data_IF_149431456182
#
_entry.id   IF_149431456182
#
_cell.length_a   1.000
_cell.length_b   1.000
_cell.length_c   1.000
_cell.angle_alpha   90.00
_cell.angle_beta   90.00
_cell.angle_gamma   90.00
#
_symmetry.space_group_name_H-M   'P 1'
#
loop_
_entity.id
_entity.type
_entity.pdbx_description
1 polymer ?
#
# COMPACT_ATOMS: atom_id res chain seq x y z
N UNK A 1 -9.75 -36.18 12.29
CA UNK A 1 -10.06 -34.36 11.88
C UNK A 1 -9.26 -32.96 12.03
N UNK A 2 -7.72 -33.39 12.30
CA UNK A 2 -7.00 -32.56 12.64
C UNK A 2 -6.29 -32.22 11.06
N UNK A 3 -6.89 -33.37 9.84
CA UNK A 3 -6.57 -32.88 8.59
C UNK A 3 -7.45 -32.03 7.71
N UNK A 4 -8.54 -32.14 8.26
CA UNK A 4 -9.29 -30.96 7.11
C UNK A 4 -9.55 -29.60 7.67
N UNK A 5 -8.77 -28.43 6.26
CA UNK A 5 -8.80 -27.18 6.28
C UNK A 5 -9.47 -26.68 6.92
N UNK A 6 -9.42 -25.84 8.03
CA UNK A 6 -10.28 -24.80 8.42
C UNK A 6 -11.27 -24.19 7.00
N UNK A 7 -12.50 -23.63 7.49
CA UNK A 7 -13.07 -22.87 6.73
C UNK A 7 -12.80 -21.74 7.27
N UNK A 8 -12.44 -20.62 6.60
CA UNK A 8 -11.41 -19.26 6.70
C UNK A 8 -13.50 -18.53 6.62
N UNK A 9 -14.20 -17.61 7.33
CA UNK A 9 -15.50 -17.20 7.26
C UNK A 9 -14.57 -15.80 6.77
N UNK A 10 -15.05 -14.87 5.58
CA UNK A 10 -14.17 -13.67 5.35
C UNK A 10 -15.44 -12.70 4.74
N UNK A 11 -14.85 -11.68 5.89
CA UNK A 11 -15.89 -10.50 5.52
C UNK A 11 -15.39 -9.22 5.08
N UNK A 12 -15.58 -8.61 3.63
CA UNK A 12 -15.16 -7.39 2.84
C UNK A 12 -16.02 -6.50 2.87
N UNK A 13 -15.64 -5.58 3.61
CA UNK A 13 -16.82 -4.32 3.61
C UNK A 13 -15.94 -3.15 3.46
N UNK A 14 -16.87 -2.11 3.08
CA UNK A 14 -16.85 -0.68 2.67
C UNK A 14 -17.60 0.33 3.26
N UNK A 15 -17.21 1.61 3.58
CA UNK A 15 -18.15 2.71 4.04
C UNK A 15 -18.56 3.80 3.23
N UNK A 16 -19.57 4.20 3.55
CA UNK A 16 -20.19 5.37 2.66
C UNK A 16 -20.49 6.55 3.97
N UNK A 17 -19.93 7.93 3.51
CA UNK A 17 -20.24 9.14 4.50
C UNK A 17 -20.16 10.11 3.85
N UNK A 18 -21.00 11.10 4.49
CA UNK A 18 -21.32 12.41 4.11
C UNK A 18 -20.24 13.29 4.44
N UNK A 19 -20.26 14.07 3.39
CA UNK A 19 -18.87 15.38 3.54
C UNK A 19 -19.48 16.64 3.01
N UNK A 20 -18.58 17.50 3.50
CA UNK A 20 -18.52 18.75 3.04
C UNK A 20 -18.29 18.90 1.49
N UNK A 21 -18.75 19.93 0.67
CA UNK A 21 -18.14 20.38 -0.66
C UNK A 21 -16.85 20.28 -0.99
N UNK A 22 -16.13 19.99 -1.53
CA UNK A 22 -14.50 19.87 -1.77
C UNK A 22 -13.65 19.60 -0.23
N UNK A 23 -14.47 18.72 -0.02
CA UNK A 23 -13.57 18.83 1.09
C UNK A 23 -13.55 17.11 1.53
N UNK A 24 -12.30 16.38 2.51
CA UNK A 24 -12.24 15.27 2.57
C UNK A 24 -13.76 14.98 3.99
N UNK A 25 -13.88 13.47 3.93
CA UNK A 25 -14.86 13.44 5.21
C UNK A 25 -14.17 13.48 6.43
N UNK A 26 -14.67 14.00 7.54
CA UNK A 26 -14.39 14.27 8.83
C UNK A 26 -15.11 13.51 9.72
N UNK A 27 -14.07 12.44 10.33
CA UNK A 27 -15.51 11.75 11.18
C UNK A 27 -15.70 12.53 12.87
N UNK A 28 -15.43 13.36 12.71
CA UNK A 28 -15.73 14.20 13.90
C UNK A 28 -16.69 14.96 13.51
N UNK A 29 -17.28 15.32 12.68
CA UNK A 29 -17.90 15.82 11.93
C UNK A 29 -19.31 15.37 10.89
N UNK A 30 -19.14 14.50 10.06
CA UNK A 30 -19.68 13.72 9.30
C UNK A 30 -19.89 11.86 9.78
N UNK A 31 -21.27 11.95 9.21
CA UNK A 31 -22.21 10.57 9.53
C UNK A 31 -21.75 9.51 8.60
N UNK A 32 -21.83 8.18 9.45
CA UNK A 32 -21.43 6.94 7.81
C UNK A 32 -23.26 6.69 7.71
N UNK A 33 -23.11 6.94 6.49
CA UNK A 33 -24.85 6.32 5.39
C UNK A 33 -24.87 5.08 5.37
N UNK A 34 -24.17 4.26 4.72
CA UNK A 34 -24.30 3.00 4.27
C UNK A 34 -23.13 2.29 4.81
N UNK A 35 -23.20 0.95 5.37
CA UNK A 35 -21.99 0.15 5.59
C UNK A 35 -22.26 -0.94 4.29
N UNK A 36 -21.41 -1.43 3.60
CA UNK A 36 -21.94 -2.46 2.61
C UNK A 36 -21.07 -3.61 2.75
N UNK A 37 -20.86 -4.64 3.06
CA UNK A 37 -20.82 -6.17 3.14
C UNK A 37 -20.85 -7.20 2.26
N UNK A 38 -19.90 -7.95 1.81
CA UNK A 38 -20.10 -9.23 1.44
C UNK A 38 -19.53 -10.68 2.45
N UNK A 39 -19.92 -11.38 3.02
CA UNK A 39 -20.02 -12.79 4.12
C UNK A 39 -20.18 -13.68 3.36
N UNK A 40 -18.68 -14.37 2.86
CA UNK A 40 -18.90 -15.41 2.30
C UNK A 40 -19.93 -15.92 1.40
N UNK A 41 -20.04 -14.91 0.43
CA UNK A 41 -20.40 -14.69 -1.00
C UNK A 41 -21.68 -14.17 -0.40
N UNK A 42 -22.37 -14.05 0.39
CA UNK A 42 -23.85 -13.07 0.46
C UNK A 42 -23.50 -11.44 1.37
N UNK A 43 -24.61 -10.73 0.44
CA UNK A 43 -24.00 -9.85 0.15
C UNK A 43 -25.16 -8.85 2.04
N UNK A 44 -24.83 -7.77 2.24
CA UNK A 44 -25.46 -7.03 2.55
C UNK A 44 -24.75 -5.67 3.21
N UNK A 45 -26.18 -4.85 3.09
CA UNK A 45 -25.94 -3.63 3.20
C UNK A 45 -26.84 -2.89 4.11
N UNK A 46 -26.37 -1.99 5.05
CA UNK A 46 -27.34 -1.33 6.17
C UNK A 46 -26.95 0.33 5.84
N UNK A 47 -28.26 0.58 6.01
CA UNK A 47 -28.69 2.17 5.70
C UNK A 47 -28.93 3.20 6.61
N UNK A 48 -28.48 4.50 6.87
CA UNK A 48 -28.64 5.16 8.00
C UNK A 48 -30.03 6.62 7.02
N UNK A 49 -31.38 5.99 7.10
CA UNK A 49 -32.38 6.88 7.13
C UNK A 49 -32.50 8.48 7.35
N UNK A 50 -31.59 9.02 8.51
CA UNK A 50 -31.55 9.80 8.30
C UNK A 50 -30.83 10.71 7.21
N UNK A 51 -30.18 10.25 6.30
CA UNK A 51 -28.96 10.66 5.70
C UNK A 51 -30.23 10.34 3.99
N UNK A 52 -30.53 9.25 3.85
CA UNK A 52 -30.83 8.56 2.89
C UNK A 52 -32.83 8.63 2.80
N UNK A 53 -33.17 9.07 1.86
CA UNK A 53 -34.52 9.36 2.13
C UNK A 53 -35.52 8.81 1.95
N UNK A 54 -35.10 7.68 0.85
CA UNK A 54 -36.19 6.29 1.46
C UNK A 54 -35.86 5.09 1.66
N UNK A 55 -36.22 3.99 2.05
CA UNK A 55 -35.86 2.49 2.44
C UNK A 55 -35.69 2.01 0.85
N UNK A 56 -34.71 1.51 0.68
CA UNK A 56 -33.67 0.51 -0.58
C UNK A 56 -34.47 -1.13 -0.08
N UNK A 57 -34.53 -1.34 -1.18
CA UNK A 57 -35.47 -3.11 -0.82
C UNK A 57 -34.23 -4.13 -1.47
N UNK A 58 -34.48 -5.21 -0.49
CA UNK A 58 -33.48 -6.23 -1.24
C UNK A 58 -33.16 -6.61 -2.64
N UNK A 59 -31.55 -6.86 -3.26
CA UNK A 59 -31.43 -6.75 -4.78
C UNK A 59 -29.79 -7.69 -4.84
N UNK A 60 -29.91 -7.70 -6.24
CA UNK A 60 -28.91 -8.10 -6.83
C UNK A 60 -28.02 -7.48 -7.59
N UNK A 61 -26.18 -7.74 -6.96
CA UNK A 61 -25.35 -6.92 -8.00
C UNK A 61 -24.55 -7.90 -8.45
N UNK A 62 -24.93 -8.28 -9.89
CA UNK A 62 -24.08 -9.20 -10.70
C UNK A 62 -23.01 -8.72 -11.33
N UNK A 63 -21.92 -8.24 -11.25
CA UNK A 63 -21.25 -7.72 -12.26
C UNK A 63 -20.71 -8.60 -13.24
N UNK A 64 -20.74 -9.94 -13.22
CA UNK A 64 -20.36 -10.89 -13.71
C UNK A 64 -20.81 -12.62 -13.36
N UNK A 65 -21.30 -13.26 -14.11
CA UNK A 65 -21.95 -14.55 -13.38
C UNK A 65 -21.01 -15.02 -12.48
N UNK A 66 -19.85 -14.99 -12.55
CA UNK A 66 -18.61 -15.31 -12.01
C UNK A 66 -18.85 -14.79 -10.05
N UNK A 67 -19.22 -13.52 -10.68
CA UNK A 67 -18.90 -12.53 -8.96
C UNK A 67 -20.18 -12.33 -8.62
N UNK A 68 -21.10 -13.49 -8.45
CA UNK A 68 -22.35 -13.13 -7.78
C UNK A 68 -22.72 -12.16 -6.05
N UNK A 69 -23.43 -11.33 -6.09
CA UNK A 69 -23.72 -10.40 -5.40
C UNK A 69 -25.50 -10.21 -4.93
N UNK A 70 -26.09 -11.45 -3.85
CA UNK A 70 -27.05 -11.06 -3.69
C UNK A 70 -26.91 -10.38 -2.11
N UNK A 71 -28.14 -9.20 -1.54
CA UNK A 71 -28.03 -8.47 -0.75
C UNK A 71 -28.84 -8.31 -0.46
N UNK A 72 -29.25 -8.57 0.74
CA UNK A 72 -29.93 -8.15 2.19
C UNK A 72 -29.66 -7.00 2.57
N UNK A 73 -31.12 -6.16 2.47
CA UNK A 73 -30.96 -4.63 2.99
C UNK A 73 -31.77 -4.42 4.46
N UNK A 74 -30.82 -3.38 5.30
CA UNK A 74 -31.20 -3.03 6.66
C UNK A 74 -31.64 -2.00 6.73
N UNK A 75 -32.90 -0.88 6.55
CA UNK A 75 -32.69 -0.07 6.83
C UNK A 75 -32.86 0.45 7.93
N UNK A 76 -32.18 1.10 8.79
CA UNK A 76 -31.96 1.58 9.96
C UNK A 76 -32.13 2.89 10.41
N UNK A 77 -32.73 3.56 11.75
CA UNK A 77 -33.81 5.11 11.59
C UNK A 77 -32.71 6.38 11.59
N UNK A 78 -31.05 5.42 11.97
CA UNK A 78 -30.05 6.37 12.56
C UNK A 78 -28.67 6.42 12.54
N UNK A 79 -27.65 6.51 12.18
CA UNK A 79 -26.29 6.32 12.26
C UNK A 79 -25.98 5.04 13.43
N UNK A 80 -26.71 5.53 14.23
CA UNK A 80 -26.07 4.68 15.98
C UNK A 80 -27.04 3.43 15.42
N UNK A 81 -28.05 2.96 15.15
CA UNK A 81 -28.79 2.11 14.87
C UNK A 81 -28.02 1.07 13.96
N UNK A 82 -27.14 1.98 12.91
CA UNK A 82 -26.85 1.32 11.47
C UNK A 82 -25.14 0.50 12.36
N UNK A 83 -24.61 1.53 12.70
CA UNK A 83 -23.45 0.93 13.82
C UNK A 83 -23.68 0.08 14.43
N UNK A 84 -24.72 0.25 15.32
CA UNK A 84 -25.39 -1.58 16.36
C UNK A 84 -25.29 -2.46 15.17
N UNK A 85 -26.25 -2.52 14.30
CA UNK A 85 -26.82 -3.69 13.73
C UNK A 85 -25.32 -4.23 12.80
N UNK A 86 -24.52 -2.84 12.48
CA UNK A 86 -23.30 -3.86 12.05
C UNK A 86 -22.38 -4.77 13.16
N UNK A 87 -22.16 -4.09 14.50
CA UNK A 87 -21.26 -4.70 15.31
C UNK A 87 -22.23 -5.85 15.64
N UNK A 88 -23.64 -5.94 15.62
CA UNK A 88 -24.36 -7.03 16.07
C UNK A 88 -24.24 -8.55 15.42
N UNK A 89 -24.28 -8.18 13.92
CA UNK A 89 -23.69 -8.95 13.15
C UNK A 89 -22.34 -9.65 13.10
N UNK A 90 -21.75 -8.49 13.33
CA UNK A 90 -20.53 -8.71 13.00
C UNK A 90 -19.78 -10.18 14.20
N UNK A 91 -20.41 -9.82 15.49
CA UNK A 91 -20.44 -11.03 16.80
C UNK A 91 -21.56 -11.97 16.24
N UNK A 92 -22.16 -12.02 15.56
CA UNK A 92 -23.17 -13.36 15.30
C UNK A 92 -22.57 -14.17 14.19
N UNK A 93 -22.11 -13.35 13.10
CA UNK A 93 -21.03 -13.96 12.55
C UNK A 93 -19.75 -14.79 12.73
N UNK A 94 -19.00 -13.65 13.29
CA UNK A 94 -17.66 -14.14 13.73
C UNK A 94 -16.62 -14.12 12.61
N UNK A 95 -16.31 -13.24 11.66
CA UNK A 95 -15.65 -13.34 10.50
C UNK A 95 -14.11 -13.39 11.18
N UNK A 96 -13.39 -14.84 10.47
CA UNK A 96 -11.97 -14.90 10.76
C UNK A 96 -11.27 -13.63 10.04
N UNK A 97 -11.83 -13.05 8.86
CA UNK A 97 -11.20 -12.16 8.49
C UNK A 97 -11.79 -10.57 7.72
N UNK A 98 -11.63 -9.88 8.28
CA UNK A 98 -11.81 -8.77 7.50
C UNK A 98 -10.94 -8.29 6.50
N UNK A 99 -11.78 -7.60 5.19
CA UNK A 99 -10.79 -7.11 4.00
C UNK A 99 -11.17 -5.34 4.27
N UNK A 100 -10.47 -5.17 3.66
CA UNK A 100 -10.84 -3.33 2.86
C UNK A 100 -10.23 -2.86 1.97
N UNK A 101 -10.73 -1.99 1.76
CA UNK A 101 -9.59 -1.42 0.60
C UNK A 101 -9.17 0.32 0.79
N UNK A 102 -7.82 -0.08 1.48
CA UNK A 102 -7.24 1.50 2.11
C UNK A 102 -8.02 1.27 3.84
N UNK A 103 -9.07 0.88 4.11
CA UNK A 103 -9.20 0.43 5.43
C UNK A 103 -8.57 1.17 6.32
N UNK A 104 -7.58 1.10 6.65
CA UNK A 104 -6.90 1.42 7.32
C UNK A 104 -6.87 2.90 7.47
N UNK A 105 -6.70 3.45 6.83
CA UNK A 105 -6.22 5.33 6.34
C UNK A 105 -7.84 5.53 6.96
N UNK A 106 -8.69 5.06 6.34
CA UNK A 106 -10.24 5.70 6.32
C UNK A 106 -11.58 4.58 6.99
N UNK A 107 -11.92 3.56 6.67
CA UNK A 107 -12.87 2.62 6.98
C UNK A 107 -13.23 2.10 8.81
N UNK A 108 -12.06 1.70 8.61
CA UNK A 108 -12.35 1.68 10.27
C UNK A 108 -11.85 2.90 11.31
N UNK A 109 -10.94 3.53 11.41
CA UNK A 109 -10.76 4.90 11.97
C UNK A 109 -11.76 6.14 11.78
N UNK A 110 -12.62 5.69 10.78
CA UNK A 110 -13.92 6.72 10.78
C UNK A 110 -15.17 5.86 11.76
N UNK A 111 -14.81 4.42 11.67
CA UNK A 111 -15.76 3.32 12.16
C UNK A 111 -15.80 3.89 13.51
N UNK A 112 -14.16 3.50 13.99
CA UNK A 112 -13.75 3.54 15.60
C UNK A 112 -14.57 5.45 16.22
N UNK A 113 -14.26 6.36 15.18
CA UNK A 113 -14.50 7.47 15.89
C UNK A 113 -15.76 7.86 16.05
N UNK A 114 -17.01 7.31 15.07
CA UNK A 114 -18.74 7.55 15.36
C UNK A 114 -18.85 6.48 16.16
N UNK A 115 -18.73 5.22 16.15
CA UNK A 115 -18.43 4.67 17.64
C UNK A 115 -18.51 5.33 18.48
N UNK A 116 -17.16 5.96 19.01
CA UNK A 116 -16.94 6.39 20.34
C UNK A 116 -17.99 7.68 20.66
N UNK A 117 -18.51 8.32 19.50
CA UNK A 117 -19.54 9.80 20.00
C UNK A 117 -21.15 8.87 19.77
N UNK A 118 -21.52 7.48 19.34
CA UNK A 118 -22.43 6.97 20.22
C UNK A 118 -22.21 6.01 21.08
N UNK A 119 -20.94 6.39 22.21
CA UNK A 119 -20.74 5.69 23.52
C UNK A 119 -21.01 4.13 22.66
N UNK A 120 -20.44 3.47 21.64
CA UNK A 120 -20.06 2.32 21.27
C UNK A 120 -18.46 2.39 21.68
N UNK A 121 -17.76 0.99 21.41
CA UNK A 121 -16.22 0.77 21.47
C UNK A 121 -15.93 -0.64 20.84
N UNK A 122 -15.44 -0.02 19.81
CA UNK A 122 -15.13 -1.01 18.83
C UNK A 122 -14.41 -2.15 18.64
N UNK A 123 -13.66 -1.73 19.95
CA UNK A 123 -12.48 -3.11 20.59
C UNK A 123 -13.59 -3.31 21.38
N UNK A 124 -14.49 -3.22 21.89
CA UNK A 124 -15.08 -3.86 22.91
C UNK A 124 -16.48 -4.62 21.68
N UNK A 125 -16.64 -4.47 20.90
CA UNK A 125 -17.53 -5.00 20.09
C UNK A 125 -17.09 -6.03 19.26
N UNK A 126 -16.02 -5.98 18.55
CA UNK A 126 -15.46 -6.30 17.33
C UNK A 126 -13.86 -6.91 17.48
N UNK A 127 -13.15 -5.95 18.66
CA UNK A 127 -11.91 -6.76 18.94
C UNK A 127 -10.77 -5.37 18.25
N UNK A 128 -11.06 -4.79 17.29
CA UNK A 128 -10.30 -3.72 16.73
C UNK A 128 -10.14 -2.99 17.39
N UNK A 129 -8.74 -2.15 17.04
CA UNK A 129 -8.30 -0.68 17.50
C UNK A 129 -7.24 -0.39 16.38
N UNK A 130 -6.87 0.63 16.43
CA UNK A 130 -5.73 1.21 15.80
C UNK A 130 -4.61 1.38 16.93
N UNK A 131 -3.48 0.83 16.27
CA UNK A 131 -2.57 1.36 16.90
C UNK A 131 -1.56 2.54 16.03
N UNK A 132 -0.31 2.54 16.90
CA UNK A 132 0.39 3.60 16.95
C UNK A 132 1.06 3.76 15.34
N UNK A 133 0.93 2.79 14.90
CA UNK A 133 1.67 2.56 13.02
C UNK A 133 0.41 2.82 12.54
N UNK A 134 -0.52 2.88 12.38
CA UNK A 134 -1.61 3.59 11.75
C UNK A 134 -2.08 2.31 11.01
N UNK A 135 -2.21 1.27 11.65
CA UNK A 135 -2.57 -0.13 11.57
C UNK A 135 -3.96 -0.62 12.03
N UNK A 136 -4.43 -0.87 11.76
CA UNK A 136 -5.91 -1.38 12.53
C UNK A 136 -5.50 -2.97 12.36
N UNK A 137 -5.97 -3.60 13.98
CA UNK A 137 -5.86 -5.01 14.27
C UNK A 137 -6.80 -5.41 15.28
N UNK A 138 -7.15 -6.54 15.33
CA UNK A 138 -7.93 -7.44 15.94
C UNK A 138 -7.53 -8.44 17.15
N UNK A 139 -7.33 -9.13 18.02
CA UNK A 139 -7.21 -10.05 18.97
C UNK A 139 -7.74 -10.98 18.25
N UNK A 140 -8.84 -11.53 17.72
CA UNK A 140 -9.45 -12.47 17.22
C UNK A 140 -9.61 -12.78 16.04
N UNK A 141 -9.68 -11.69 15.01
CA UNK A 141 -9.59 -11.73 13.46
C UNK A 141 -8.42 -11.35 13.08
N UNK A 142 -8.28 -11.75 11.70
CA UNK A 142 -7.01 -10.95 10.95
C UNK A 142 -7.78 -9.67 9.93
N UNK A 143 -7.01 -8.45 9.90
CA UNK A 143 -7.82 -7.14 8.99
C UNK A 143 -6.57 -7.42 7.85
N UNK A 144 -6.89 -8.02 6.53
CA UNK A 144 -5.92 -7.77 5.64
C UNK A 144 -6.35 -6.77 4.44
N UNK A 145 -5.63 -5.69 4.44
CA UNK A 145 -6.02 -4.47 3.83
C UNK A 145 -5.78 -5.03 2.22
N UNK A 146 -6.64 -4.76 1.21
CA UNK A 146 -6.28 -5.63 -0.23
C UNK A 146 -5.29 -4.56 -0.38
N UNK A 147 -5.64 -3.62 -0.37
CA UNK A 147 -4.31 -2.27 -0.91
C UNK A 147 -3.04 -2.14 -0.85
N UNK A 148 -2.43 -2.60 0.26
CA UNK A 148 -1.25 -3.28 0.41
C UNK A 148 -0.46 -3.98 -0.75
N UNK A 149 -1.52 -5.21 -0.99
CA UNK A 149 -1.19 -6.64 -2.01
C UNK A 149 -0.92 -5.71 -3.17
N UNK A 150 -2.12 -4.86 -3.63
CA UNK A 150 -2.01 -4.21 -5.04
C UNK A 150 -1.10 -3.44 -5.00
N UNK A 151 -0.73 -2.36 -4.25
CA UNK A 151 0.77 -1.70 -4.27
C UNK A 151 2.20 -2.39 -4.54
N UNK A 152 1.95 -3.65 -3.62
CA UNK A 152 3.38 -4.47 -3.36
C UNK A 152 3.24 -5.23 -4.78
N UNK A 153 2.66 -6.07 -4.90
CA UNK A 153 2.32 -7.68 -5.72
C UNK A 153 1.73 -7.09 -6.89
N UNK A 154 0.54 -6.61 -7.07
CA UNK A 154 -0.29 -6.22 -8.56
C UNK A 154 0.61 -6.18 -9.77
N UNK A 155 1.97 -5.06 -9.81
CA UNK A 155 2.52 -5.11 -11.21
C UNK A 155 1.71 -3.91 -11.67
N UNK A 156 0.72 -3.22 -10.90
CA UNK A 156 0.41 -2.11 -11.68
C UNK A 156 1.10 -0.76 -11.61
N UNK A 157 0.58 0.22 -12.85
CA UNK A 157 1.62 1.37 -12.95
C UNK A 157 0.65 2.30 -11.72
N UNK A 158 1.98 3.36 -10.99
CA UNK A 158 1.73 4.11 -9.97
C UNK A 158 0.26 4.82 -10.86
N UNK A 159 -0.23 5.65 -9.92
CA UNK A 159 -1.53 6.03 -10.11
C UNK A 159 -2.89 5.20 -10.86
N UNK A 160 -2.59 3.51 -10.62
CA UNK A 160 -3.88 2.47 -11.01
C UNK A 160 -4.43 1.87 -10.02
N UNK A 161 -3.95 2.34 -8.87
CA UNK A 161 -4.25 1.55 -7.54
C UNK A 161 -5.25 1.78 -6.83
N UNK A 162 -6.19 2.70 -7.20
CA UNK A 162 -7.69 2.73 -6.68
C UNK A 162 -8.56 2.35 -7.45
N UNK A 163 -9.08 1.40 -6.29
CA UNK A 163 -9.98 0.33 -6.58
C UNK A 163 -10.71 -0.16 -7.75
N UNK A 164 -11.30 1.17 -8.48
CA UNK A 164 -12.03 0.88 -9.87
C UNK A 164 -11.07 0.57 -11.13
N UNK A 165 -9.88 1.45 -11.04
CA UNK A 165 -8.91 0.90 -11.70
C UNK A 165 -8.45 -0.79 -11.83
N UNK A 166 -8.23 -1.24 -10.48
CA UNK A 166 -7.45 -2.30 -9.81
C UNK A 166 -9.10 -3.31 -10.40
N UNK A 167 -10.19 -3.53 -10.18
CA UNK A 167 -11.50 -4.14 -10.72
C UNK A 167 -11.61 -4.07 -12.24
N UNK A 168 -11.23 -3.38 -12.95
CA UNK A 168 -11.40 -2.97 -14.23
C UNK A 168 -9.99 -3.65 -14.93
N UNK A 169 -8.97 -4.06 -14.18
CA UNK A 169 -8.04 -4.52 -15.11
C UNK A 169 -7.63 -6.40 -14.43
N UNK A 170 -8.28 -6.20 -13.25
CA UNK A 170 -7.84 -7.86 -12.63
C UNK A 170 -9.30 -8.60 -12.88
N UNK A 171 -10.36 -7.71 -12.11
CA UNK A 171 -11.38 -8.76 -12.27
C UNK A 171 -12.21 -8.36 -13.36
N UNK A 172 -12.03 -7.51 -14.52
CA UNK A 172 -12.34 -7.28 -15.84
C UNK A 172 -13.79 -7.02 -16.52
N UNK A 173 -14.62 -6.54 -14.88
CA UNK A 173 -15.45 -5.66 -15.27
C UNK A 173 -15.35 -4.12 -14.50
N UNK A 174 -16.99 -3.56 -15.37
CA UNK A 174 -16.85 -1.58 -14.66
C UNK A 174 -17.45 -1.91 -13.69
N UNK A 175 -17.05 -1.46 -12.70
CA UNK A 175 -17.70 -0.93 -11.30
C UNK A 175 -18.67 0.67 -11.51
N UNK A 176 -19.66 0.82 -10.75
CA UNK A 176 -20.59 1.74 -10.78
C UNK A 176 -19.33 2.55 -10.30
N UNK A 177 -19.61 3.79 -10.66
CA UNK A 177 -18.46 5.09 -10.37
C UNK A 177 -20.32 6.37 -9.84
N UNK A 178 -19.47 7.15 -8.81
CA UNK A 178 -20.65 8.53 -8.62
C UNK A 178 -19.05 9.00 -8.06
N UNK A 179 -19.92 10.52 -8.32
CA UNK A 179 -18.71 11.64 -7.86
C UNK A 179 -18.66 11.22 -6.60
N UNK A 180 -18.21 11.88 -5.71
CA UNK A 180 -18.17 12.29 -4.62
C UNK A 180 -18.75 13.42 -4.07
N UNK A 181 -18.87 13.98 -4.80
CA UNK A 181 -19.65 15.49 -4.61
C UNK A 181 -21.31 14.97 -5.16
N UNK A 182 -21.81 14.17 -6.07
CA UNK A 182 -23.08 13.36 -6.16
C UNK A 182 -23.51 12.33 -5.00
N UNK A 183 -22.83 12.14 -4.72
CA UNK A 183 -23.11 11.26 -3.42
C UNK A 183 -24.17 11.50 -2.44
N UNK A 184 -24.14 12.24 -2.21
CA UNK A 184 -25.29 13.17 -0.77
C UNK A 184 -26.55 13.33 -1.49
N UNK A 185 -26.91 13.31 -3.05
CA UNK A 185 -27.64 14.36 -3.56
C UNK A 185 -28.16 12.76 -4.16
N UNK A 186 -27.33 11.88 -4.36
CA UNK A 186 -28.05 10.54 -4.90
C UNK A 186 -28.79 9.97 -4.12
N UNK A 187 -28.23 9.60 -2.59
CA UNK A 187 -28.46 9.07 -1.37
C UNK A 187 -30.02 9.76 -0.85
N UNK A 188 -30.46 11.26 -1.36
CA UNK A 188 -31.57 11.82 -1.33
C UNK A 188 -32.78 11.97 -2.89
N UNK A 189 -32.14 11.55 -3.50
CA UNK A 189 -32.60 11.83 -4.93
C UNK A 189 -33.03 10.14 -5.82
N UNK A 190 -32.08 9.24 -5.62
CA UNK A 190 -32.01 7.78 -6.00
C UNK A 190 -30.88 7.24 -5.03
N UNK A 191 -31.92 7.14 -4.16
CA UNK A 191 -31.34 6.00 -2.91
C UNK A 191 -31.21 4.47 -3.16
N UNK A 192 -31.79 4.21 -4.65
CA UNK A 192 -31.65 2.17 -4.94
C UNK A 192 -29.84 2.55 -5.89
N UNK A 193 -30.12 3.71 -6.27
CA UNK A 193 -28.97 3.77 -7.66
C UNK A 193 -27.31 3.98 -6.57
N UNK A 194 -27.30 4.63 -5.51
CA UNK A 194 -26.70 5.25 -4.41
C UNK A 194 -26.34 3.72 -3.56
N UNK A 195 -27.35 2.76 -3.12
CA UNK A 195 -27.41 1.40 -2.91
C UNK A 195 -26.16 0.52 -3.70
N UNK A 196 -26.56 0.67 -5.21
CA UNK A 196 -25.59 -0.41 -5.76
C UNK A 196 -24.29 0.30 -6.35
N UNK A 197 -24.26 1.60 -6.30
CA UNK A 197 -22.79 2.33 -5.99
C UNK A 197 -22.32 1.41 -4.67
N UNK A 198 -22.58 1.56 -3.39
CA UNK A 198 -21.92 0.92 -2.32
C UNK A 198 -21.73 -0.50 -2.38
N UNK A 199 -22.67 -1.15 -2.72
CA UNK A 199 -22.02 -2.34 -2.87
C UNK A 199 -21.53 -2.84 -4.32
N UNK A 200 -20.92 -2.13 -5.02
CA UNK A 200 -20.35 -2.22 -6.18
C UNK A 200 -18.81 -2.43 -5.57
N UNK A 201 -18.63 -1.55 -4.33
CA UNK A 201 -17.13 -1.28 -3.86
C UNK A 201 -17.35 -2.80 -2.93
N UNK A 202 -18.02 -3.38 -2.01
CA UNK A 202 -17.86 -3.65 -1.28
C UNK A 202 -17.89 -5.65 -2.08
N UNK A 203 -18.18 -5.49 -2.92
CA UNK A 203 -18.46 -6.79 -4.37
C UNK A 203 -16.82 -6.50 -4.71
N UNK A 204 -16.68 -5.54 -5.43
CA UNK A 204 -14.82 -5.37 -5.84
C UNK A 204 -13.78 -5.86 -4.96
N UNK A 205 -14.13 -5.60 -3.67
CA UNK A 205 -13.25 -5.62 -2.66
C UNK A 205 -13.24 -7.48 -2.41
N UNK A 206 -14.46 -7.82 -2.25
CA UNK A 206 -14.61 -9.20 -1.88
C UNK A 206 -13.65 -10.10 -2.85
N UNK A 207 -14.18 -10.30 -4.30
CA UNK A 207 -13.90 -10.75 -5.52
C UNK A 207 -12.54 -10.38 -6.02
N UNK A 208 -11.84 -9.26 -5.26
CA UNK A 208 -10.34 -8.97 -5.53
C UNK A 208 -9.74 -9.91 -5.00
N UNK A 209 -9.98 -9.82 -3.20
CA UNK A 209 -9.45 -10.33 -2.08
C UNK A 209 -9.41 -12.14 -2.44
N UNK A 210 -10.69 -12.39 -2.61
CA UNK A 210 -11.08 -14.25 -2.79
C UNK A 210 -9.98 -14.34 -4.08
N UNK A 211 -9.80 -13.85 -5.14
CA UNK A 211 -9.32 -14.39 -6.30
C UNK A 211 -7.93 -14.25 -6.24
N UNK A 212 -7.10 -13.23 -5.61
CA UNK A 212 -6.26 -12.67 -5.72
C UNK A 212 -5.37 -12.45 -4.73
N UNK A 213 -5.65 -12.32 -3.45
CA UNK A 213 -5.00 -11.50 -2.50
C UNK A 213 -4.92 -12.83 -1.25
N UNK A 214 -6.05 -13.93 -1.53
CA UNK A 214 -6.06 -14.88 -0.58
C UNK A 214 -5.32 -15.51 -0.76
N UNK A 215 -5.29 -16.44 -1.76
CA UNK A 215 -4.64 -17.25 -2.61
C UNK A 215 -3.08 -16.94 -2.13
N UNK A 216 -2.59 -15.97 -2.51
CA UNK A 216 -1.36 -15.41 -3.06
C UNK A 216 -0.82 -15.68 -1.36
N UNK A 217 -1.44 -14.23 -0.27
CA UNK A 217 -0.83 -14.78 1.24
C UNK A 217 -1.06 -15.68 2.00
N UNK A 218 -2.11 -16.29 1.69
CA UNK A 218 -2.32 -17.56 2.60
C UNK A 218 -1.31 -18.78 2.00
N UNK A 219 -0.64 -19.01 0.54
CA UNK A 219 0.31 -19.73 0.61
C UNK A 219 1.64 -18.58 0.59
N UNK A 220 2.02 -17.93 1.18
CA UNK A 220 3.09 -17.47 1.68
C UNK A 220 3.12 -17.83 3.05
N UNK A 221 2.01 -17.81 3.87
CA UNK A 221 1.96 -18.04 5.32
C UNK A 221 2.34 -19.25 5.72
N UNK A 222 2.17 -20.57 4.56
CA UNK A 222 1.93 -21.59 5.26
C UNK A 222 3.83 -21.79 4.95
N UNK A 223 4.32 -21.14 4.68
CA UNK A 223 6.21 -21.02 4.09
C UNK A 223 7.13 -20.34 5.17
N UNK A 224 6.35 -18.89 5.15
CA UNK A 224 7.30 -17.87 5.84
C UNK A 224 6.51 -17.97 7.38
N UNK A 225 7.35 -17.95 8.69
CA UNK A 225 7.00 -18.31 9.79
C UNK A 225 6.41 -16.83 10.21
N UNK A 226 5.31 -16.23 9.85
CA UNK A 226 4.92 -15.30 10.35
C UNK A 226 3.23 -15.05 9.56
N UNK A 227 2.33 -14.45 10.33
CA UNK A 227 0.37 -14.49 10.16
C UNK A 227 0.29 -13.93 9.30
N UNK A 228 -0.34 -14.14 8.45
CA UNK A 228 -1.09 -13.55 7.19
C UNK A 228 -1.49 -12.02 6.93
N UNK A 229 -1.82 -11.41 7.88
CA UNK A 229 -1.43 -9.91 7.81
C UNK A 229 -0.08 -8.97 7.98
N UNK A 230 0.70 -10.06 8.57
CA UNK A 230 2.10 -9.41 8.59
C UNK A 230 2.78 -10.19 7.62
N UNK A 231 2.69 -10.98 6.93
CA UNK A 231 2.88 -11.11 5.70
C UNK A 231 2.28 -10.46 4.75
N UNK A 232 0.73 -9.56 4.73
CA UNK A 232 0.71 -8.89 3.66
C UNK A 232 1.14 -7.63 4.10
N UNK A 233 1.59 -6.87 5.23
CA UNK A 233 1.96 -6.12 5.43
C UNK A 233 3.53 -5.55 5.53
N UNK A 234 4.29 -6.69 5.53
CA UNK A 234 6.09 -6.48 5.71
C UNK A 234 6.30 -6.48 4.51
N UNK A 235 7.48 -5.94 3.90
CA UNK A 235 8.35 -5.62 3.21
C UNK A 235 8.84 -7.34 2.66
N UNK A 236 9.20 -7.66 1.49
CA UNK A 236 10.24 -8.83 0.81
C UNK A 236 11.09 -8.97 1.62
N UNK A 237 11.85 -7.74 1.95
CA UNK A 237 13.21 -7.98 2.80
C UNK A 237 13.01 -9.07 3.96
N UNK A 238 11.98 -8.29 5.13
CA UNK A 238 11.72 -9.11 5.60
C UNK A 238 11.05 -10.65 6.21
N UNK A 239 10.39 -10.37 4.95
CA UNK A 239 9.85 -12.13 4.30
C UNK A 239 11.25 -13.21 4.46
N UNK A 240 11.73 -12.77 3.75
CA UNK A 240 12.95 -13.20 3.17
C UNK A 240 13.93 -13.33 5.12
N UNK A 241 14.15 -12.76 5.18
CA UNK A 241 15.10 -12.96 6.70
C UNK A 241 14.35 -13.36 7.81
N UNK A 242 13.26 -13.61 7.86
CA UNK A 242 12.32 -14.63 8.74
C UNK A 242 12.46 -15.92 8.26
N UNK A 243 12.73 -16.02 6.89
CA UNK A 243 12.43 -17.57 6.19
C UNK A 243 14.50 -18.06 6.50
N UNK A 244 14.90 -16.99 6.06
CA UNK A 244 16.15 -17.64 6.67
C UNK A 244 16.96 -17.47 8.24
N UNK A 245 16.05 -17.08 9.33
CA UNK A 245 16.22 -17.15 10.44
C UNK A 245 15.67 -18.69 10.66
N UNK A 246 15.06 -19.01 10.22
CA UNK A 246 14.33 -20.44 10.46
C UNK A 246 15.16 -21.72 9.66
N UNK A 247 16.09 -21.04 9.08
CA UNK A 247 16.95 -22.44 8.30
C UNK A 247 18.14 -21.76 9.01
N UNK A 248 18.84 -20.87 9.70
CA UNK A 248 19.35 -21.04 10.68
C UNK A 248 19.53 -21.42 11.66
N UNK A 249 18.58 -21.20 12.14
CA UNK A 249 17.88 -22.34 13.73
C UNK A 249 17.85 -23.74 13.38
N UNK A 250 17.74 -24.20 12.17
CA UNK A 250 17.62 -25.56 11.96
C UNK A 250 19.34 -25.97 11.38
N UNK A 251 20.16 -25.40 11.23
CA UNK A 251 21.48 -25.65 11.11
C UNK A 251 22.27 -25.17 12.00
N UNK A 252 21.50 -24.85 13.23
CA UNK A 252 22.63 -24.13 14.70
C UNK A 252 23.34 -23.17 14.44
N UNK A 253 23.10 -22.48 13.12
CA UNK A 253 23.90 -21.34 13.19
C UNK A 253 23.22 -19.77 14.05
N UNK A 254 23.95 -19.19 15.04
CA UNK A 254 23.25 -17.98 15.84
C UNK A 254 23.58 -17.19 14.65
N UNK A 255 22.29 -15.67 14.03
CA UNK A 255 22.58 -14.63 13.56
C UNK A 255 23.14 -13.90 13.96
N UNK A 256 23.83 -12.62 13.80
CA UNK A 256 24.61 -11.61 14.50
C UNK A 256 23.53 -10.83 14.40
N UNK A 257 23.37 -9.73 15.50
CA UNK A 257 22.34 -9.27 16.11
C UNK A 257 22.77 -8.09 14.73
N UNK A 258 21.20 -6.97 14.91
CA UNK A 258 21.11 -6.03 13.96
C UNK A 258 22.34 -5.04 14.51
N UNK A 259 23.45 -4.77 13.61
CA UNK A 259 24.41 -3.74 13.89
C UNK A 259 23.43 -2.83 14.06
N UNK A 260 22.77 -2.17 15.50
CA UNK A 260 22.88 -0.68 15.54
C UNK A 260 23.78 0.26 14.57
N UNK A 261 23.91 1.14 13.57
CA UNK A 261 24.96 1.47 13.22
C UNK A 261 25.41 2.41 13.61
N UNK A 262 26.80 1.83 13.05
CA UNK A 262 28.00 2.57 13.44
C UNK A 262 27.59 3.83 13.50
N UNK A 263 27.65 4.95 14.85
CA UNK A 263 27.34 6.44 14.90
C UNK A 263 27.52 6.97 13.88
N UNK A 264 26.78 8.02 13.50
CA UNK A 264 26.46 8.81 12.05
C UNK A 264 27.46 9.12 11.56
N UNK A 265 28.21 8.18 10.45
CA UNK A 265 28.74 7.98 9.42
C UNK A 265 29.10 9.88 9.01
N UNK A 266 29.73 10.73 8.31
CA UNK A 266 30.61 11.43 8.69
C UNK A 266 31.37 11.95 7.50
N UNK A 267 31.22 12.47 6.20
CA UNK A 267 32.00 12.80 5.37
C UNK A 267 32.57 14.10 5.46
N UNK A 268 33.61 14.40 5.53
CA UNK A 268 34.19 15.96 5.46
C UNK A 268 33.40 16.84 6.49
N UNK A 269 32.67 16.32 7.66
CA UNK A 269 32.03 17.01 8.96
C UNK A 269 30.46 17.08 7.93
N UNK A 270 29.76 16.26 7.41
CA UNK A 270 28.88 16.24 7.07
C UNK A 270 28.22 14.68 7.15
N UNK A 271 27.28 14.56 8.05
CA UNK A 271 26.62 13.52 8.62
C UNK A 271 25.90 12.87 6.73
N UNK A 272 26.14 11.41 6.96
CA UNK A 272 25.92 10.65 5.51
C UNK A 272 24.27 10.21 6.12
N UNK A 273 22.77 10.53 5.44
CA UNK A 273 22.04 9.74 5.89
C UNK A 273 21.66 8.61 5.75
N UNK A 274 22.39 8.09 5.00
CA UNK A 274 22.14 6.25 4.75
C UNK A 274 23.54 6.00 4.51
N UNK A 275 23.59 4.57 4.49
CA UNK A 275 24.90 3.62 4.22
C UNK A 275 24.02 3.46 2.49
N UNK A 276 25.16 3.93 1.89
CA UNK A 276 25.07 3.82 0.23
C UNK A 276 26.15 2.89 0.12
N UNK A 277 25.42 1.52 -0.96
CA UNK A 277 26.03 0.66 -1.47
C UNK A 277 27.44 1.31 -2.49
N UNK A 278 28.44 1.06 -3.08
CA UNK A 278 29.50 1.29 -3.48
C UNK A 278 28.77 0.85 -4.85
N UNK A 279 28.46 1.62 -5.80
CA UNK A 279 27.36 1.10 -7.03
C UNK A 279 26.96 2.69 -7.97
N UNK A 280 26.21 2.08 -8.55
CA UNK A 280 25.37 3.45 -9.39
C UNK A 280 25.23 4.74 -8.95
N UNK A 281 25.59 5.67 -8.71
CA UNK A 281 25.50 6.92 -8.29
C UNK A 281 24.49 7.55 -9.14
N UNK A 282 23.41 8.19 -8.36
CA UNK A 282 22.06 8.67 -9.02
C UNK A 282 21.81 10.17 -8.54
N UNK A 283 22.04 10.91 -9.54
CA UNK A 283 21.94 12.52 -8.85
C UNK A 283 20.76 12.82 -9.77
N UNK A 284 20.02 14.03 -9.21
CA UNK A 284 18.66 14.77 -9.52
C UNK A 284 19.31 16.12 -10.29
N UNK A 285 19.37 15.86 -11.28
CA UNK A 285 20.06 16.89 -12.34
C UNK A 285 18.78 18.55 -12.34
N UNK A 286 17.88 18.18 -11.89
CA UNK A 286 16.76 19.14 -12.81
C UNK A 286 15.88 18.64 -11.43
N UNK A 287 14.71 19.58 -10.95
CA UNK A 287 13.57 19.46 -10.05
C UNK A 287 12.39 20.09 -11.14
N UNK A 288 11.64 19.24 -11.32
CA UNK A 288 10.27 19.61 -12.00
C UNK A 288 9.38 18.19 -12.42
N UNK A 289 8.71 18.11 -13.19
CA UNK A 289 7.85 17.50 -14.00
C UNK A 289 8.11 17.10 -15.31
N UNK A 290 8.57 16.18 -15.42
CA UNK A 290 9.05 15.45 -17.23
C UNK A 290 7.88 14.38 -17.60
N UNK A 291 7.46 14.89 -18.77
CA UNK A 291 7.03 13.32 -19.85
C UNK A 291 7.80 12.55 -19.92
N UNK A 292 7.70 11.35 -19.98
CA UNK A 292 8.51 10.49 -20.82
C UNK A 292 8.51 10.18 -21.87
N UNK A 293 7.49 11.09 -22.82
CA UNK A 293 7.32 11.12 -24.12
C UNK A 293 8.67 11.49 -24.86
N UNK A 294 8.64 12.72 -23.79
CA UNK A 294 9.47 13.83 -24.57
C UNK A 294 10.72 13.79 -24.06
N UNK A 295 11.97 13.54 -24.77
CA UNK A 295 12.89 13.85 -24.76
C UNK A 295 13.83 15.28 -23.69
N UNK A 296 14.80 15.37 -22.93
CA UNK A 296 14.89 16.39 -21.96
C UNK A 296 16.38 16.41 -22.43
N UNK A 297 16.69 17.92 -22.97
CA UNK A 297 18.31 18.39 -23.25
C UNK A 297 18.40 19.01 -21.96
N UNK A 298 19.81 18.27 -21.45
CA UNK A 298 20.90 19.20 -20.91
C UNK A 298 22.22 20.05 -21.16
N UNK A 299 22.60 20.90 -20.58
CA UNK A 299 23.75 21.45 -20.89
C UNK A 299 24.73 21.15 -19.40
N UNK A 300 25.66 20.20 -19.25
CA UNK A 300 26.63 20.18 -18.85
C UNK A 300 27.23 21.07 -18.38
N UNK A 301 28.08 21.53 -17.21
CA UNK A 301 29.18 22.61 -16.67
C UNK A 301 30.46 22.43 -17.17
N UNK A 302 31.25 22.34 -18.28
CA UNK A 302 32.47 22.52 -18.45
C UNK A 302 33.32 22.48 -17.37
N UNK A 303 33.26 23.91 -16.49
CA UNK A 303 33.94 24.00 -15.38
C UNK A 303 34.19 22.61 -14.23
N UNK A 304 32.73 22.04 -13.82
CA UNK A 304 32.93 21.17 -13.16
C UNK A 304 33.58 19.76 -13.43
N UNK A 305 33.64 19.45 -14.99
CA UNK A 305 34.54 18.35 -15.08
C UNK A 305 35.69 18.43 -15.21
N UNK A 306 36.26 19.94 -15.25
CA UNK A 306 37.88 20.32 -14.89
C UNK A 306 38.05 20.08 -13.95
N UNK A 307 36.80 20.48 -12.98
CA UNK A 307 37.11 20.73 -11.19
C UNK A 307 37.81 18.98 -11.20
N UNK A 308 36.97 18.16 -11.53
CA UNK A 308 36.78 16.50 -11.54
C UNK A 308 38.13 16.21 -12.15
N UNK A 309 38.38 16.09 -13.23
CA UNK A 309 39.87 15.98 -14.00
C UNK A 309 41.26 16.08 -13.10
N UNK A 310 41.18 17.82 -12.58
CA UNK A 310 41.83 17.99 -11.76
C UNK A 310 42.15 17.45 -10.06
N UNK A 311 41.28 16.72 -10.05
CA UNK A 311 41.45 16.27 -8.37
C UNK A 311 40.80 14.46 -8.66
N UNK A 312 41.62 14.17 -10.12
CA UNK A 312 41.26 12.41 -9.99
C UNK A 312 42.01 11.89 -9.55
N UNK A 313 43.10 12.09 -9.16
CA UNK A 313 44.60 11.68 -8.61
C UNK A 313 44.34 11.65 -7.30
N UNK A 314 43.65 12.86 -6.34
CA UNK A 314 43.47 12.57 -4.86
C UNK A 314 42.05 12.22 -4.89
N UNK A 315 41.23 12.03 -5.85
CA UNK A 315 40.07 10.77 -5.44
C UNK A 315 40.31 9.51 -5.47
N UNK A 316 41.13 9.16 -6.46
CA UNK A 316 41.47 8.00 -6.38
C UNK A 316 42.46 6.80 -5.49
N UNK A 317 43.18 8.03 -4.29
CA UNK A 317 43.90 7.84 -3.52
C UNK A 317 42.86 7.85 -2.48
N UNK A 318 42.09 8.69 -2.37
CA UNK A 318 41.18 8.58 -1.11
C UNK A 318 39.95 7.55 -1.55
N UNK A 319 39.58 6.79 -2.17
CA UNK A 319 39.07 6.01 -2.88
C UNK A 319 40.05 4.09 -2.59
N UNK A 320 41.63 4.51 -2.95
CA UNK A 320 42.67 3.24 -2.36
C UNK A 320 42.28 3.06 -0.89
N UNK A 321 42.44 3.86 0.24
CA UNK A 321 42.34 4.36 1.45
C UNK A 321 41.18 4.26 1.91
N UNK A 322 40.47 4.33 1.46
CA UNK A 322 38.87 3.93 2.69
C UNK A 322 38.02 3.02 2.06
N UNK A 323 38.04 2.58 0.25
CA UNK A 323 37.19 2.07 0.02
C UNK A 323 38.10 0.66 -0.34
N UNK A 324 39.34 0.84 -0.21
CA UNK A 324 40.14 -0.18 -0.83
C UNK A 324 40.66 -0.80 0.43
N UNK A 325 40.14 -0.57 1.62
CA UNK A 325 40.84 -1.20 3.13
C UNK A 325 42.59 -0.61 3.00
N UNK A 326 42.48 0.42 2.32
CA UNK A 326 44.43 0.61 2.36
C UNK A 326 44.96 0.34 1.53
N UNK A 327 44.76 0.18 0.33
CA UNK A 327 45.38 -0.27 -0.73
C UNK A 327 46.03 1.00 -1.63
N UNK A 328 47.24 0.42 -1.92
CA UNK A 328 47.93 1.72 -2.88
C UNK A 328 47.91 1.55 -4.22
N UNK A 329 47.80 2.64 -4.92
CA UNK A 329 48.58 2.45 -6.42
C UNK A 329 49.06 1.05 -7.08
N UNK A 330 50.01 0.45 -6.29
CA UNK A 330 50.66 -0.48 -6.80
C UNK A 330 50.21 -1.68 -6.25
N UNK A 331 48.99 -2.05 -5.89
CA UNK A 331 47.98 -2.82 -5.37
C UNK A 331 46.83 -3.26 -6.32
N UNK A 332 46.85 -2.13 -7.39
CA UNK A 332 45.97 -2.11 -8.47
C UNK A 332 46.49 -2.39 -9.81
N UNK A 333 45.61 -3.60 -10.29
CA UNK A 333 46.03 -4.11 -11.48
C UNK A 333 45.66 -2.88 -12.68
N UNK A 334 46.52 -2.50 -13.49
CA UNK A 334 45.99 -1.76 -14.50
C UNK A 334 45.51 -0.18 -13.82
N UNK A 335 46.25 -0.20 -12.62
CA UNK A 335 45.79 1.77 -12.68
C UNK A 335 45.95 2.83 -12.70
N UNK A 336 46.60 3.01 -14.20
CA UNK A 336 47.30 3.37 -15.00
C UNK A 336 46.10 3.62 -16.03
N UNK A 337 45.76 2.71 -16.32
CA UNK A 337 44.80 2.27 -17.63
C UNK A 337 43.44 2.94 -17.27
N UNK A 338 43.17 2.47 -15.77
CA UNK A 338 42.17 2.90 -15.46
C UNK A 338 41.89 4.24 -15.34
N UNK A 339 42.94 5.14 -14.57
CA UNK A 339 43.12 6.44 -14.30
C UNK A 339 42.53 7.62 -15.42
N UNK A 340 43.59 6.90 -16.85
CA UNK A 340 43.97 7.18 -17.96
C UNK A 340 42.37 7.49 -18.71
N UNK A 341 41.58 5.78 -18.82
CA UNK A 341 40.24 6.04 -19.17
C UNK A 341 39.16 6.63 -17.67
N UNK A 342 39.16 6.95 -17.05
CA UNK A 342 38.25 8.31 -16.43
C UNK A 342 39.08 9.52 -16.93
N UNK A 343 40.10 9.49 -16.85
CA UNK A 343 40.27 11.27 -17.66
C UNK A 343 39.83 11.81 -18.47
N UNK A 344 39.62 10.10 -19.67
CA UNK A 344 39.42 10.52 -21.32
C UNK A 344 38.21 10.77 -21.32
N UNK A 345 37.20 10.00 -20.13
CA UNK A 345 35.92 10.58 -20.33
C UNK A 345 35.51 11.47 -19.45
N UNK A 346 35.71 12.10 -18.74
CA UNK A 346 35.76 13.12 -18.24
C UNK A 346 35.72 14.29 -19.72
N UNK A 347 36.89 14.12 -20.32
CA UNK A 347 37.26 14.76 -20.96
C UNK A 347 36.78 15.06 -22.25
N UNK A 348 35.75 14.17 -22.96
CA UNK A 348 34.86 14.00 -23.61
C UNK A 348 33.60 14.52 -22.87
N UNK A 349 33.21 14.16 -22.26
CA UNK A 349 31.92 14.87 -21.28
C UNK A 349 32.21 16.18 -21.13
N UNK A 350 33.41 17.06 -20.99
CA UNK A 350 33.85 18.28 -21.15
C UNK A 350 33.55 19.33 -22.26
N UNK A 351 34.43 18.55 -23.59
CA UNK A 351 34.24 18.89 -24.35
C UNK A 351 33.13 18.79 -25.51
N UNK A 352 31.92 18.05 -24.70
CA UNK A 352 30.64 17.83 -25.55
C UNK A 352 29.53 18.07 -24.26
N UNK A 353 29.22 19.11 -24.13
CA UNK A 353 28.40 19.55 -22.50
C UNK A 353 26.98 19.05 -22.85
N UNK A 354 26.50 18.62 -24.29
CA UNK A 354 25.45 18.79 -24.32
C UNK A 354 25.01 17.11 -24.51
N UNK A 355 23.58 17.25 -23.35
CA UNK A 355 22.89 16.00 -22.88
C UNK A 355 21.48 15.65 -23.93
N UNK A 356 21.51 14.75 -24.54
CA UNK A 356 19.96 14.66 -24.21
C UNK A 356 19.31 13.11 -23.66
N UNK A 357 18.46 13.34 -22.27
CA UNK A 357 18.42 11.74 -22.00
C UNK A 357 16.67 11.86 -21.87
N UNK A 358 15.97 10.92 -22.20
CA UNK A 358 14.90 10.13 -22.12
C UNK A 358 14.43 10.41 -20.85
N UNK A 359 13.66 10.32 -20.22
CA UNK A 359 13.76 10.41 -19.00
C UNK A 359 13.22 8.96 -18.62
N UNK A 360 13.82 8.38 -17.62
CA UNK A 360 13.61 7.18 -16.81
C UNK A 360 12.19 7.01 -16.00
N UNK A 361 11.49 6.09 -16.54
CA UNK A 361 10.07 5.50 -15.79
C UNK A 361 10.37 4.61 -14.87
N UNK A 362 10.61 4.68 -13.49
CA UNK A 362 11.09 3.41 -12.78
C UNK A 362 9.70 2.89 -12.38
N UNK A 363 9.52 1.59 -12.98
CA UNK A 363 8.09 1.07 -12.34
C UNK A 363 8.49 -0.28 -11.28
#
# INVERSE_FOLDING_TARGET
>A
DLKRRAEVRVCAFDIETTKLPLKFPDAEFDQVFMISYMLDGQGYLIINREVVSEDCDDFEYNPKPEYPGPFIVWNEPDEKALLRRWFDHMRDAQPNVYVTYNGDYFDFPFIETRAKKHGMSMYREIGFRGSDSGETRSKFALHLDAFHWVKRDSYLPAGSHGLKAVTKKLLKFNPIEVDPEDMLPFARSQPQTMAAYSVSDAVSTYYLYMKYVHPFIFSLATIIPLTPDEVLRKGSGTLCESLLMVEAYRGNIVCPNKQRGAGEQHFNGHPLESETYIGGHVECLQSGVFRSDIPVKFKLEPKGYQKLIDAVDDDLRYALKHEGKGATEDDVENYKEIREGIVKKLEELRDNPNCEVNPLIYH
#
